data_IF_017966807362
#
_entry.id   IF_017966807362
#
_cell.length_a   1.000
_cell.length_b   1.000
_cell.length_c   1.000
_cell.angle_alpha   90.00
_cell.angle_beta   90.00
_cell.angle_gamma   90.00
#
_symmetry.space_group_name_H-M   'P 1'
#
loop_
_entity.id
_entity.type
_entity.pdbx_description
1 polymer ?
#
# COMPACT_ATOMS: atom_id res chain seq x y z
N UNK A 1 10.40 10.54 3.71
CA UNK A 1 10.31 9.07 4.12
C UNK A 1 9.65 8.53 2.80
N UNK A 2 10.17 6.78 3.08
CA UNK A 2 9.54 6.45 2.02
C UNK A 2 8.01 6.12 2.24
N UNK A 3 7.00 6.46 0.96
CA UNK A 3 5.73 6.05 1.26
C UNK A 3 5.26 5.10 0.39
N UNK A 4 4.15 4.17 0.28
CA UNK A 4 4.09 3.06 0.48
C UNK A 4 2.21 3.87 -0.19
N UNK A 5 2.28 3.68 -1.75
CA UNK A 5 0.95 3.87 -2.47
C UNK A 5 -0.35 2.65 -2.92
N UNK A 6 -1.14 2.80 -3.09
CA UNK A 6 -1.95 1.86 -3.15
C UNK A 6 -2.07 1.84 -4.61
N UNK A 7 -1.97 0.70 -5.36
CA UNK A 7 -2.53 0.28 -6.68
C UNK A 7 -3.66 0.39 -6.90
N UNK A 8 -4.69 1.19 -6.72
CA UNK A 8 -6.07 0.16 -7.26
C UNK A 8 -6.48 0.12 -8.51
N UNK A 9 -6.44 -1.28 -8.03
CA UNK A 9 -6.53 -2.45 -9.12
C UNK A 9 -8.05 -2.85 -7.77
N UNK A 10 -8.91 -2.38 -8.04
CA UNK A 10 -10.37 -2.90 -7.32
C UNK A 10 -10.83 -4.39 -7.65
N UNK A 11 -10.49 -4.69 -9.37
CA UNK A 11 -11.07 -5.66 -9.54
C UNK A 11 -9.99 -6.64 -9.17
N UNK A 12 -9.02 -6.87 -8.79
CA UNK A 12 -8.61 -7.83 -8.09
C UNK A 12 -8.72 -8.82 -6.68
N UNK A 13 -9.34 -7.50 -6.09
CA UNK A 13 -10.05 -7.47 -4.57
C UNK A 13 -10.77 -8.72 -3.86
N UNK A 14 -11.28 -9.12 -4.89
CA UNK A 14 -12.41 -10.08 -4.84
C UNK A 14 -12.19 -11.71 -5.08
N UNK A 15 -10.69 -11.77 -5.56
CA UNK A 15 -10.86 -13.09 -6.86
C UNK A 15 -9.13 -13.55 -6.05
N UNK A 16 -8.35 -12.89 -5.81
CA UNK A 16 -7.42 -13.30 -5.37
C UNK A 16 -7.28 -14.42 -3.86
N UNK A 17 -7.39 -15.60 -4.39
CA UNK A 17 -6.88 -16.62 -3.58
C UNK A 17 -5.60 -16.79 -2.71
N UNK A 18 -4.02 -15.47 -3.64
CA UNK A 18 -3.07 -16.11 -3.08
C UNK A 18 -2.85 -15.26 -2.00
N UNK A 19 -3.72 -14.05 -1.42
CA UNK A 19 -3.39 -13.39 -0.44
C UNK A 19 -3.59 -13.92 0.93
N UNK A 20 -2.71 -13.85 1.62
CA UNK A 20 -2.29 -14.25 3.12
C UNK A 20 -3.68 -13.31 3.90
N UNK A 21 -3.81 -14.25 5.27
CA UNK A 21 -4.68 -13.43 5.88
C UNK A 21 -4.12 -12.35 6.75
N UNK A 22 -2.91 -12.68 6.87
CA UNK A 22 -2.24 -11.16 7.30
C UNK A 22 -1.75 -10.10 6.55
N UNK A 23 -2.04 -10.69 4.82
CA UNK A 23 -1.84 -9.68 4.12
C UNK A 23 -3.32 -9.22 3.84
N UNK A 24 -4.22 -9.62 3.57
CA UNK A 24 -5.48 -9.17 4.09
C UNK A 24 -5.71 -8.58 5.07
N UNK A 25 -5.68 -8.04 6.08
CA UNK A 25 -5.97 -7.73 7.52
C UNK A 25 -5.05 -6.29 7.34
N UNK A 26 -3.53 -6.64 7.11
CA UNK A 26 -2.89 -5.34 6.92
C UNK A 26 -3.52 -4.20 5.55
N UNK A 27 -3.32 -4.93 4.43
CA UNK A 27 -4.46 -4.25 3.52
C UNK A 27 -5.56 -3.60 4.11
N UNK A 28 -6.45 -4.11 4.79
CA UNK A 28 -7.65 -3.16 4.80
C UNK A 28 -7.57 -2.50 6.16
N UNK A 29 -6.16 -1.88 6.97
CA UNK A 29 -5.86 -1.51 8.04
C UNK A 29 -5.36 -0.31 7.15
N UNK A 30 -4.58 -0.90 6.26
CA UNK A 30 -3.48 0.29 5.36
C UNK A 30 -4.71 0.89 4.40
N UNK A 31 -5.52 0.42 3.86
CA UNK A 31 -6.80 1.25 2.84
C UNK A 31 -7.82 2.34 3.73
N UNK A 32 -8.24 1.52 5.29
CA UNK A 32 -8.76 2.69 5.84
C UNK A 32 -8.67 3.71 6.61
N UNK A 33 -6.89 3.89 6.79
CA UNK A 33 -6.20 4.75 7.37
C UNK A 33 -5.16 5.48 6.04
N UNK A 34 -5.31 4.89 4.76
CA UNK A 34 -4.50 5.71 3.46
C UNK A 34 -5.11 7.14 3.71
N UNK A 35 -4.29 8.39 3.53
CA UNK A 35 -4.74 9.14 3.11
C UNK A 35 -4.38 9.71 1.46
N UNK A 36 -5.66 10.11 0.40
CA UNK A 36 -5.08 9.75 -0.59
C UNK A 36 -4.69 8.79 -1.51
N UNK A 37 -5.07 7.37 -1.00
CA UNK A 37 -4.14 6.22 -1.43
C UNK A 37 -2.34 6.28 -1.68
N UNK A 38 -1.92 6.86 0.03
CA UNK A 38 -1.17 6.66 0.19
C UNK A 38 -0.75 6.67 1.74
N UNK A 39 0.50 5.78 2.45
CA UNK A 39 0.67 5.92 3.50
C UNK A 39 2.07 5.96 3.74
N UNK A 40 3.12 6.27 5.19
CA UNK A 40 4.13 6.35 5.27
C UNK A 40 4.20 4.79 5.49
N UNK A 41 5.88 4.35 5.22
CA UNK A 41 6.07 2.84 5.76
C UNK A 41 5.74 2.93 7.47
N UNK A 42 6.02 4.23 8.56
CA UNK A 42 6.17 4.12 9.30
C UNK A 42 4.73 3.94 10.24
N UNK A 43 3.79 4.75 9.31
CA UNK A 43 2.35 4.31 9.79
C UNK A 43 1.41 3.05 9.32
N UNK A 44 2.37 2.24 8.55
CA UNK A 44 2.54 0.89 8.06
C UNK A 44 1.87 0.27 8.61
N UNK A 45 3.60 0.44 9.59
CA UNK A 45 3.93 -0.56 10.78
C UNK A 45 3.03 -0.70 12.28
N UNK A 46 2.90 1.13 12.35
CA UNK A 46 2.36 1.19 13.79
C UNK A 46 0.55 0.64 13.38
N UNK A 47 0.17 0.72 12.15
CA UNK A 47 -1.15 0.13 11.88
C UNK A 47 -1.15 -1.74 11.99
N UNK A 48 -0.02 -2.25 11.66
CA UNK A 48 0.02 -3.27 11.49
C UNK A 48 0.00 -4.35 13.10
N UNK A 49 1.08 -3.11 14.02
CA UNK A 49 0.78 -3.76 15.14
C UNK A 49 -0.54 -3.43 16.03
N UNK A 50 -1.41 -2.70 15.77
CA UNK A 50 -2.11 -2.16 16.34
C UNK A 50 -3.60 -3.24 15.72
N UNK A 51 -3.31 -4.12 14.45
CA UNK A 51 -3.70 -5.33 14.40
C UNK A 51 -2.92 -6.29 15.00
N UNK A 52 -2.70 -6.40 15.92
CA UNK A 52 -1.65 -7.89 16.39
C UNK A 52 -0.96 -8.67 15.36
N UNK A 53 -0.44 -7.70 14.58
CA UNK A 53 0.58 -8.43 14.11
C UNK A 53 2.08 -8.30 14.52
N UNK A 54 2.63 -9.02 14.18
CA UNK A 54 4.61 -9.15 14.95
C UNK A 54 4.95 -8.41 13.71
N UNK A 55 6.05 -7.74 13.71
CA UNK A 55 7.32 -7.31 12.93
C UNK A 55 7.55 -7.96 11.98
N UNK A 56 7.98 -9.21 12.05
CA UNK A 56 7.94 -10.44 11.14
C UNK A 56 6.65 -10.72 10.30
N UNK A 57 5.61 -10.63 10.45
CA UNK A 57 4.27 -10.73 9.92
C UNK A 57 3.81 -9.42 8.72
N UNK A 58 3.95 -7.89 9.51
CA UNK A 58 3.87 -7.01 9.11
C UNK A 58 4.83 -7.28 7.82
N UNK A 59 6.80 -7.22 7.86
CA UNK A 59 7.42 -7.90 6.82
C UNK A 59 7.07 -8.29 5.77
N UNK A 60 6.82 -9.50 6.47
CA UNK A 60 6.48 -10.58 4.94
C UNK A 60 4.70 -10.04 4.70
N UNK A 61 3.73 -9.86 5.12
CA UNK A 61 2.70 -9.17 4.38
C UNK A 61 2.99 -7.72 3.61
N UNK A 62 4.23 -6.91 3.79
CA UNK A 62 4.22 -5.83 2.90
C UNK A 62 4.75 -6.47 1.75
N UNK A 63 5.89 -7.18 2.30
CA UNK A 63 6.75 -7.89 0.68
C UNK A 63 5.60 -9.00 -0.25
N UNK A 64 4.90 -9.75 0.83
CA UNK A 64 3.49 -10.35 -0.42
C UNK A 64 2.10 -9.07 -0.79
N UNK A 65 2.43 -8.20 -0.31
CA UNK A 65 1.39 -6.84 -1.03
C UNK A 65 2.06 -6.11 -1.94
N UNK A 66 3.12 -6.03 -2.02
CA UNK A 66 4.18 -5.36 -3.25
C UNK A 66 4.30 -6.68 -4.30
N UNK A 67 4.29 -7.93 -4.26
CA UNK A 67 5.07 -8.92 -4.92
C UNK A 67 3.41 -9.15 -5.63
N UNK A 68 2.31 -9.08 -5.52
CA UNK A 68 1.11 -9.16 -5.54
C UNK A 68 0.54 -8.07 -6.32
N UNK A 69 1.12 -6.82 -6.33
CA UNK A 69 1.24 -5.45 -7.25
C UNK A 69 0.35 -4.91 -6.34
N UNK A 70 -0.44 -5.22 -5.18
CA UNK A 70 -1.38 -4.02 -4.51
C UNK A 70 -0.93 -2.83 -3.57
N UNK A 71 0.59 -2.74 -3.45
CA UNK A 71 1.24 -1.79 -3.18
C UNK A 71 2.49 -1.91 -4.07
N UNK A 72 2.56 0.09 -3.90
CA UNK A 72 4.27 -0.21 -4.38
C UNK A 72 4.93 1.07 -3.57
N UNK A 73 6.39 1.14 -3.35
CA UNK A 73 6.99 1.73 -2.93
C UNK A 73 7.74 3.04 -3.59
N UNK A 74 7.37 4.05 -3.19
CA UNK A 74 8.05 5.39 -3.48
C UNK A 74 9.42 5.65 -2.74
N UNK A 75 10.54 5.49 -3.45
CA UNK A 75 11.27 5.59 -3.58
C UNK A 75 11.80 7.36 -4.00
N UNK A 76 11.73 8.20 -2.70
CA UNK A 76 12.01 9.45 -3.27
C UNK A 76 13.77 10.23 -3.91
N UNK A 77 14.07 9.10 -4.77
CA UNK A 77 14.87 9.42 -5.84
C UNK A 77 14.76 10.07 -7.06
N UNK A 78 13.11 10.23 -7.39
CA UNK A 78 12.55 11.31 -7.94
C UNK A 78 11.94 12.80 -7.17
N UNK A 79 12.57 14.04 -7.57
CA UNK A 79 11.93 14.73 -7.19
C UNK A 79 11.24 14.99 -8.01
N UNK A 80 9.75 14.26 -8.46
CA UNK A 80 8.64 14.45 -9.65
C UNK A 80 8.06 16.13 -9.00
N UNK A 81 8.72 16.81 -9.92
CA UNK A 81 8.06 18.36 -9.67
C UNK A 81 6.82 18.32 -10.37
N UNK A 82 5.96 18.22 -9.98
CA UNK A 82 4.28 17.99 -10.24
C UNK A 82 4.10 19.35 -10.49
N UNK A 83 4.25 19.14 -12.07
CA UNK A 83 3.17 20.46 -12.99
C UNK A 83 2.05 19.48 -12.98
N UNK A 84 1.34 19.47 -12.49
CA UNK A 84 -0.35 19.42 -12.76
C UNK A 84 -0.48 19.76 -14.24
N UNK A 85 -0.31 18.46 -14.91
CA UNK A 85 -0.52 18.63 -16.69
C UNK A 85 -1.83 18.09 -16.75
N UNK A 86 -3.50 18.73 -16.59
CA UNK A 86 -4.71 18.46 -16.66
C UNK A 86 -4.66 18.66 -18.13
N UNK A 87 -4.47 16.61 -18.96
CA UNK A 87 -4.81 16.99 -20.40
C UNK A 87 -6.26 16.80 -20.43
N UNK A 88 -7.12 17.83 -20.50
CA UNK A 88 -8.22 17.71 -20.99
C UNK A 88 -8.16 17.19 -22.99
N UNK A 89 -8.36 16.11 -23.24
CA UNK A 89 -8.71 15.63 -24.57
C UNK A 89 -9.65 16.61 -25.44
N UNK A 90 -9.60 16.83 -26.61
CA UNK A 90 -10.28 17.41 -27.51
C UNK A 90 -11.50 16.61 -27.76
#
# INVERSE_FOLDING_TARGET
MPLIKFTVVAERLFVDDELSMDGLQLLAALVSNSKMGAISKRHAVLLGTENNLHKEQIENALEELLDLGYISYCSHTARESVKRSWEVKP
#
